data_IF_895065375620
#
_entry.id   IF_895065375620
#
_cell.length_a   1.000
_cell.length_b   1.000
_cell.length_c   1.000
_cell.angle_alpha   90.00
_cell.angle_beta   90.00
_cell.angle_gamma   90.00
#
_symmetry.space_group_name_H-M   'P 1'
#
loop_
_entity.id
_entity.type
_entity.pdbx_description
1 polymer ?
#
# COMPACT_ATOMS: atom_id res chain seq x y z
N UNK A 1 -25.17 -72.71 -35.74
CA UNK A 1 -24.95 -71.63 -34.75
C UNK A 1 -24.17 -72.42 -33.35
N UNK A 2 -23.03 -71.48 -33.36
CA UNK A 2 -21.73 -71.68 -31.85
C UNK A 2 -21.04 -70.50 -31.85
N UNK A 3 -21.03 -69.84 -30.67
CA UNK A 3 -20.57 -69.02 -30.50
C UNK A 3 -18.91 -69.01 -29.67
N UNK A 4 -18.27 -68.77 -30.13
CA UNK A 4 -16.70 -68.57 -29.51
C UNK A 4 -16.45 -67.91 -28.40
N UNK A 5 -16.28 -68.40 -27.16
CA UNK A 5 -15.84 -67.91 -25.69
C UNK A 5 -14.46 -67.75 -25.61
N UNK A 6 -13.87 -66.46 -26.49
CA UNK A 6 -12.66 -65.95 -26.08
C UNK A 6 -12.41 -64.60 -25.79
N UNK A 7 -12.90 -63.94 -25.26
CA UNK A 7 -12.86 -63.03 -24.70
C UNK A 7 -11.39 -63.15 -23.51
N UNK A 8 -10.23 -63.77 -24.13
CA UNK A 8 -8.83 -63.23 -23.71
C UNK A 8 -8.92 -61.96 -22.41
N UNK A 9 -9.19 -61.96 -21.84
CA UNK A 9 -8.46 -60.79 -20.55
C UNK A 9 -7.19 -61.04 -20.50
N UNK A 10 -6.24 -59.74 -20.97
CA UNK A 10 -5.03 -59.90 -20.89
C UNK A 10 -4.52 -60.48 -19.25
N UNK A 11 -3.86 -61.73 -19.44
CA UNK A 11 -3.42 -62.44 -18.06
C UNK A 11 -1.92 -61.54 -17.74
N UNK A 12 -2.08 -60.23 -17.15
CA UNK A 12 -1.59 -59.71 -16.81
C UNK A 12 -0.75 -60.74 -15.60
N UNK A 13 0.83 -60.50 -15.22
CA UNK A 13 2.55 -61.14 -14.33
C UNK A 13 1.05 -60.63 -12.81
N UNK A 14 1.29 -61.34 -11.80
CA UNK A 14 0.68 -60.79 -10.42
C UNK A 14 1.80 -59.38 -10.28
N UNK A 15 2.83 -58.82 -10.42
CA UNK A 15 3.33 -57.66 -10.22
C UNK A 15 2.83 -56.80 -10.92
N UNK A 16 2.33 -56.83 -12.11
CA UNK A 16 1.58 -55.82 -13.25
C UNK A 16 0.50 -55.52 -12.30
N UNK A 17 -0.71 -56.74 -11.78
CA UNK A 17 -1.91 -56.62 -11.12
C UNK A 17 -1.27 -55.63 -9.88
N UNK A 18 -0.36 -56.09 -8.80
CA UNK A 18 0.09 -55.26 -7.78
C UNK A 18 0.35 -53.76 -8.42
N UNK A 19 1.27 -53.41 -9.10
CA UNK A 19 1.44 -52.20 -9.82
C UNK A 19 0.06 -51.43 -10.02
N UNK A 20 -0.85 -52.06 -10.60
CA UNK A 20 -1.90 -51.45 -11.34
C UNK A 20 -2.85 -51.46 -10.11
N UNK A 21 -3.15 -52.32 -9.43
CA UNK A 21 -3.51 -52.05 -7.60
C UNK A 21 -3.37 -50.86 -6.63
N UNK A 22 -1.94 -50.40 -6.91
CA UNK A 22 -1.12 -49.69 -6.36
C UNK A 22 -1.03 -48.48 -6.77
N UNK A 23 -1.36 -48.31 -8.47
CA UNK A 23 -1.54 -47.01 -8.54
C UNK A 23 -3.05 -46.74 -8.52
N UNK A 24 -3.93 -47.47 -8.65
CA UNK A 24 -5.17 -47.46 -8.45
C UNK A 24 -5.63 -46.71 -7.27
N UNK A 25 -5.20 -47.05 -5.68
CA UNK A 25 -5.05 -46.63 -4.61
C UNK A 25 -4.41 -45.36 -4.52
N UNK A 26 -3.17 -45.23 -4.71
CA UNK A 26 -2.86 -43.81 -5.10
C UNK A 26 -4.11 -42.96 -5.85
N UNK A 27 -4.54 -43.38 -6.84
CA UNK A 27 -5.31 -42.64 -7.40
C UNK A 27 -6.59 -42.02 -6.71
N UNK A 28 -7.25 -43.10 -5.83
CA UNK A 28 -8.01 -42.77 -4.91
C UNK A 28 -8.09 -41.38 -3.84
N UNK A 29 -6.50 -41.91 -3.08
CA UNK A 29 -5.42 -41.31 -1.77
C UNK A 29 -5.76 -39.56 -3.00
N UNK A 30 -5.30 -39.50 -3.52
CA UNK A 30 -5.33 -38.54 -4.56
C UNK A 30 -6.10 -37.85 -4.85
N UNK A 31 -7.69 -38.01 -4.82
CA UNK A 31 -8.93 -37.60 -5.19
C UNK A 31 -9.48 -37.43 -3.99
N UNK A 32 -9.31 -37.91 -2.94
CA UNK A 32 -9.62 -37.52 -1.12
C UNK A 32 -8.60 -35.96 -1.11
N UNK A 33 -7.17 -36.50 -1.53
CA UNK A 33 -6.83 -35.06 -1.24
C UNK A 33 -7.49 -34.20 -1.54
N UNK A 34 -7.53 -34.43 -3.21
CA UNK A 34 -7.89 -33.25 -4.00
C UNK A 34 -9.53 -32.10 -3.21
N UNK A 35 -10.72 -33.24 -3.11
CA UNK A 35 -11.64 -32.58 -2.31
C UNK A 35 -11.11 -32.40 -0.79
N UNK A 36 -10.43 -32.63 -0.12
CA UNK A 36 -9.69 -31.71 1.15
C UNK A 36 -9.73 -30.54 0.85
N UNK A 37 -8.80 -30.27 -0.02
CA UNK A 37 -7.95 -29.08 -0.29
C UNK A 37 -9.31 -28.12 -1.05
N UNK A 38 -10.31 -28.74 -1.76
CA UNK A 38 -11.37 -27.63 -2.52
C UNK A 38 -12.04 -27.31 -1.52
N UNK A 39 -12.46 -28.30 -0.13
CA UNK A 39 -13.31 -27.84 1.08
C UNK A 39 -12.46 -27.10 1.85
N UNK A 40 -11.33 -26.78 1.90
CA UNK A 40 -10.53 -26.32 2.72
C UNK A 40 -10.51 -24.78 2.55
N UNK A 41 -10.15 -24.85 1.10
CA UNK A 41 -9.75 -23.94 0.35
C UNK A 41 -11.00 -22.58 0.42
N UNK A 42 -12.45 -23.73 0.14
CA UNK A 42 -13.62 -22.96 -0.03
C UNK A 42 -14.03 -22.14 1.54
N UNK A 43 -13.80 -22.85 2.62
CA UNK A 43 -13.84 -22.57 3.77
C UNK A 43 -13.10 -21.25 4.31
N UNK A 44 -11.54 -21.46 4.24
CA UNK A 44 -10.64 -20.18 3.74
C UNK A 44 -11.24 -19.14 3.07
N UNK A 45 -11.56 -19.10 1.94
CA UNK A 45 -12.19 -18.01 1.09
C UNK A 45 -13.75 -17.82 0.37
N UNK A 46 -14.66 -17.76 2.01
CA UNK A 46 -16.02 -17.75 1.86
C UNK A 46 -16.03 -16.44 0.66
N UNK A 47 -17.09 -16.72 -0.33
CA UNK A 47 -17.43 -15.63 -1.34
C UNK A 47 -17.22 -15.91 -2.73
N UNK A 48 -16.44 -16.69 -3.04
CA UNK A 48 -15.28 -17.26 -3.85
C UNK A 48 -14.45 -16.28 -3.95
N UNK A 49 -13.92 -15.95 -2.79
CA UNK A 49 -12.49 -14.45 -3.26
C UNK A 49 -11.23 -15.29 -3.62
N UNK A 50 -11.61 -14.94 -5.11
CA UNK A 50 -10.05 -15.65 -5.77
C UNK A 50 -8.61 -14.91 -5.02
N UNK A 51 -8.10 -15.51 -4.49
CA UNK A 51 -6.74 -15.01 -3.24
C UNK A 51 -5.50 -14.03 -4.96
N UNK A 52 -6.13 -14.86 -6.25
CA UNK A 52 -5.04 -14.03 -6.92
C UNK A 52 -5.76 -12.55 -7.30
N UNK A 53 -7.00 -12.40 -7.10
CA UNK A 53 -7.55 -11.17 -7.29
C UNK A 53 -7.58 -10.24 -6.26
N UNK A 54 -7.59 -11.14 -5.19
CA UNK A 54 -7.20 -9.99 -3.73
C UNK A 54 -5.70 -9.67 -4.03
N UNK A 55 -4.91 -10.20 -4.04
CA UNK A 55 -3.21 -10.21 -4.59
C UNK A 55 -3.50 -9.30 -5.40
N UNK A 56 -4.14 -8.99 -6.67
CA UNK A 56 -3.64 -8.01 -7.66
C UNK A 56 -4.33 -6.84 -7.34
N UNK A 57 -5.68 -6.76 -6.16
CA UNK A 57 -6.33 -5.58 -5.55
C UNK A 57 -5.20 -5.15 -4.67
N UNK A 58 -4.79 -5.77 -4.22
CA UNK A 58 -3.80 -5.23 -2.65
C UNK A 58 -2.38 -4.62 -3.46
N UNK A 59 -2.00 -4.93 -4.39
CA UNK A 59 -0.96 -4.33 -5.06
C UNK A 59 -1.21 -2.86 -5.33
N UNK A 60 -2.42 -3.14 -6.33
CA UNK A 60 -2.90 -1.88 -6.92
C UNK A 60 -3.09 -0.34 -6.09
N UNK A 61 -3.97 -1.28 -4.95
CA UNK A 61 -3.75 0.02 -3.52
C UNK A 61 -2.49 -0.36 -2.56
N UNK A 62 -1.62 -0.47 -2.92
CA UNK A 62 -0.05 -0.57 -2.33
C UNK A 62 0.54 0.68 -2.97
N UNK A 63 0.26 0.63 -4.68
CA UNK A 63 0.69 1.64 -5.53
C UNK A 63 -0.27 2.95 -5.19
N UNK A 64 -1.10 2.52 -5.33
CA UNK A 64 -2.22 4.21 -5.06
C UNK A 64 -1.91 4.91 -3.76
N UNK A 65 -1.67 4.28 -2.74
CA UNK A 65 -0.89 4.62 -1.24
C UNK A 65 -0.05 5.48 -1.66
N UNK A 66 1.32 4.97 -2.33
CA UNK A 66 2.66 5.31 -2.49
C UNK A 66 2.13 6.67 -3.51
N UNK A 67 1.53 6.92 -4.40
CA UNK A 67 1.64 7.89 -4.84
C UNK A 67 0.24 8.99 -4.49
N UNK A 68 -0.57 8.99 -3.60
CA UNK A 68 -1.44 9.92 -2.81
C UNK A 68 -0.10 10.24 -1.82
N UNK A 69 0.36 9.32 -1.51
CA UNK A 69 1.72 9.84 -0.06
C UNK A 69 2.71 10.91 -1.08
N UNK A 70 3.06 10.57 -2.14
CA UNK A 70 3.90 11.50 -3.16
C UNK A 70 3.56 12.82 -3.22
N UNK A 71 1.87 12.87 -4.04
CA UNK A 71 1.49 14.17 -3.92
C UNK A 71 1.08 14.63 -3.27
N UNK A 72 0.65 14.33 -1.34
CA UNK A 72 0.58 14.91 -0.56
C UNK A 72 2.13 15.78 0.11
N UNK A 73 3.39 14.84 -0.13
CA UNK A 73 4.40 15.45 0.37
C UNK A 73 4.27 16.89 -0.60
N UNK A 74 4.26 16.44 -2.23
CA UNK A 74 4.89 17.55 -2.99
C UNK A 74 3.58 18.92 -2.59
N UNK A 75 1.75 18.68 -2.47
CA UNK A 75 1.37 20.03 -1.78
C UNK A 75 1.82 20.37 -1.04
N UNK A 76 2.38 19.92 0.46
CA UNK A 76 3.21 20.43 1.52
C UNK A 76 4.41 21.03 0.99
N UNK A 77 5.28 20.53 0.82
CA UNK A 77 6.66 21.05 -0.14
C UNK A 77 5.72 22.58 -0.72
N UNK A 78 5.18 22.43 -1.87
CA UNK A 78 4.81 23.90 -2.27
C UNK A 78 4.00 24.80 -0.98
N UNK A 79 3.32 24.17 -0.43
CA UNK A 79 2.55 25.31 0.55
C UNK A 79 3.43 25.58 1.25
N UNK A 80 5.15 25.12 2.16
CA UNK A 80 5.69 25.72 2.61
C UNK A 80 6.72 26.78 1.81
N UNK A 81 7.03 26.17 0.63
CA UNK A 81 7.43 27.54 -0.66
C UNK A 81 6.48 28.66 -0.64
N UNK A 82 5.31 28.64 -0.82
CA UNK A 82 4.25 29.71 -1.14
C UNK A 82 4.05 30.54 0.43
N UNK A 83 4.76 29.76 1.44
CA UNK A 83 4.67 30.65 2.80
C UNK A 83 5.58 31.51 3.01
N UNK A 84 6.87 30.80 2.64
CA UNK A 84 8.41 31.40 2.67
C UNK A 84 8.48 32.73 1.58
N UNK A 85 7.80 32.69 0.40
CA UNK A 85 7.52 33.69 -0.08
C UNK A 85 6.76 34.79 -0.08
N UNK A 86 5.57 34.76 0.59
CA UNK A 86 5.23 35.44 1.34
C UNK A 86 5.66 35.93 2.46
N UNK A 87 6.46 35.47 3.11
CA UNK A 87 7.22 36.15 4.01
C UNK A 87 8.53 36.88 3.89
N UNK A 88 9.21 36.21 2.74
CA UNK A 88 9.91 37.30 2.03
C UNK A 88 9.07 38.53 1.52
N UNK A 89 8.59 38.47 0.52
CA UNK A 89 7.72 39.45 0.28
C UNK A 89 7.38 40.63 1.35
N UNK A 90 6.75 39.74 2.40
CA UNK A 90 6.17 40.56 3.46
C UNK A 90 7.35 41.31 4.15
N UNK A 91 8.68 40.94 4.66
CA UNK A 91 9.57 41.66 4.97
C UNK A 91 10.07 42.76 4.62
N UNK A 92 10.22 42.52 3.33
CA UNK A 92 10.60 43.36 1.51
C UNK A 92 9.88 44.69 2.17
N UNK A 93 8.49 44.29 1.71
CA UNK A 93 7.47 45.40 2.00
C UNK A 93 7.90 46.78 3.15
N UNK A 94 8.02 45.49 4.68
CA UNK A 94 7.72 45.99 5.28
C UNK A 94 9.22 47.24 5.61
N UNK A 95 10.41 46.45 4.78
CA UNK A 95 11.78 47.29 4.91
C UNK A 95 11.66 48.64 4.03
N UNK A 96 10.57 48.61 2.74
CA UNK A 96 10.30 49.82 1.91
C UNK A 96 9.65 50.75 2.89
N UNK A 97 8.62 50.26 3.58
CA UNK A 97 7.75 51.18 4.37
C UNK A 97 8.64 51.80 5.37
N UNK A 98 9.56 51.20 6.22
CA UNK A 98 10.19 52.16 7.43
C UNK A 98 11.45 53.01 6.86
N UNK A 99 11.47 52.47 5.56
CA UNK A 99 12.44 53.80 4.90
C UNK A 99 11.68 54.77 4.68
N UNK A 100 10.68 54.77 4.03
CA UNK A 100 9.86 55.92 3.29
C UNK A 100 9.32 56.94 4.69
N UNK A 101 9.37 56.08 5.80
CA UNK A 101 8.33 56.84 6.78
C UNK A 101 9.46 57.44 7.71
N UNK A 102 10.64 56.38 7.84
CA UNK A 102 11.69 57.66 8.40
C UNK A 102 13.12 58.86 7.50
N UNK A 103 12.27 58.31 5.86
CA UNK A 103 12.58 59.88 5.08
C UNK A 103 11.83 60.76 5.14
N UNK A 104 10.61 60.38 5.85
CA UNK A 104 9.62 61.38 5.75
C UNK A 104 9.36 62.14 6.84
N UNK A 105 10.57 61.78 7.94
CA UNK A 105 10.19 62.31 9.70
C UNK A 105 9.04 61.30 10.03
N UNK A 106 8.48 60.61 9.72
CA UNK A 106 7.54 60.16 10.98
C UNK A 106 7.98 59.25 11.61
N UNK A 107 7.21 58.48 12.77
CA UNK A 107 7.68 57.68 14.06
C UNK A 107 7.70 56.36 12.49
N UNK A 108 8.80 55.43 13.47
CA UNK A 108 8.77 54.10 13.01
C UNK A 108 7.35 53.49 13.21
N UNK A 109 7.53 52.30 12.56
CA UNK A 109 6.09 51.14 12.88
C UNK A 109 6.04 50.78 13.39
N UNK A 110 5.20 50.26 14.46
CA UNK A 110 4.66 50.22 16.03
C UNK A 110 5.55 48.70 16.15
N UNK A 111 5.72 48.73 17.46
CA UNK A 111 6.18 46.86 18.03
C UNK A 111 4.77 46.60 18.08
N UNK A 112 3.47 46.64 17.98
CA UNK A 112 2.26 46.03 17.91
C UNK A 112 2.34 45.42 16.51
N UNK A 113 2.93 45.40 15.67
CA UNK A 113 3.10 44.93 13.99
C UNK A 113 4.11 44.46 13.84
N UNK A 114 5.10 44.51 15.12
CA UNK A 114 6.60 43.30 15.01
C UNK A 114 5.71 41.85 15.61
N UNK A 115 4.51 42.30 16.92
CA UNK A 115 4.07 41.73 17.46
C UNK A 115 3.44 40.76 16.34
N UNK A 116 2.48 40.98 15.41
CA UNK A 116 1.82 40.19 14.62
C UNK A 116 2.12 39.31 14.04
N UNK A 117 3.51 39.49 13.11
CA UNK A 117 4.73 39.08 12.71
C UNK A 117 5.06 37.87 13.22
N UNK A 118 5.63 38.17 14.94
CA UNK A 118 5.91 37.13 15.41
C UNK A 118 4.81 35.87 15.74
N UNK A 119 3.46 35.93 15.81
CA UNK A 119 2.51 35.27 15.44
C UNK A 119 2.69 34.81 14.84
N UNK A 120 2.50 34.98 13.07
CA UNK A 120 2.39 34.77 11.83
C UNK A 120 3.29 33.40 11.64
N UNK A 121 4.66 33.59 12.38
CA UNK A 121 5.96 32.75 11.87
C UNK A 121 5.87 31.72 13.33
N UNK A 122 4.92 31.58 14.33
CA UNK A 122 4.57 30.48 15.23
C UNK A 122 3.36 29.49 14.27
N UNK A 123 2.49 30.50 14.03
CA UNK A 123 1.21 29.56 13.34
C UNK A 123 1.60 28.64 12.15
N UNK A 124 2.72 29.10 11.06
CA UNK A 124 3.27 28.62 10.00
C UNK A 124 3.99 27.87 10.42
N UNK A 125 4.87 27.61 11.44
CA UNK A 125 6.07 26.83 11.68
C UNK A 125 6.02 25.20 11.42
N UNK A 126 6.59 24.70 10.72
CA UNK A 126 6.37 23.31 10.01
C UNK A 126 5.61 22.31 11.08
N UNK A 127 4.28 21.80 10.78
CA UNK A 127 3.52 20.59 11.36
C UNK A 127 4.50 19.76 11.21
N UNK A 128 5.66 19.50 12.17
CA UNK A 128 6.24 18.09 12.55
C UNK A 128 5.27 17.36 12.35
N UNK A 129 5.55 16.24 10.89
CA UNK A 129 4.66 15.29 10.91
C UNK A 129 4.62 14.06 12.37
N UNK A 130 3.88 14.32 12.45
CA UNK A 130 2.99 13.52 13.92
C UNK A 130 2.52 12.24 13.10
N UNK A 131 3.30 11.00 12.45
CA UNK A 131 3.28 9.87 11.77
C UNK A 131 4.27 8.75 12.35
N UNK A 132 4.14 8.38 13.23
CA UNK A 132 5.15 7.32 14.22
C UNK A 132 5.23 6.17 13.43
N UNK A 133 6.60 5.84 13.85
CA UNK A 133 7.51 4.54 13.53
C UNK A 133 6.56 3.03 13.27
N UNK A 134 5.96 3.22 12.42
CA UNK A 134 5.30 1.69 11.50
C UNK A 134 5.99 1.14 10.24
N UNK A 135 7.02 1.50 10.13
CA UNK A 135 7.97 0.66 9.02
C UNK A 135 9.21 -0.33 9.92
N UNK A 136 9.06 -0.66 11.01
CA UNK A 136 10.06 -1.47 11.70
C UNK A 136 9.44 -2.63 11.52
N UNK A 137 8.84 -3.48 11.24
CA UNK A 137 8.37 -4.81 11.30
C UNK A 137 8.33 -5.53 9.85
N UNK A 138 9.57 -5.81 9.75
CA UNK A 138 10.14 -6.71 8.09
C UNK A 138 11.45 -7.30 8.49
N UNK A 139 12.03 -7.09 9.36
CA UNK A 139 13.56 -7.81 9.35
C UNK A 139 13.03 -8.56 11.09
N UNK A 140 12.69 -9.77 11.02
CA UNK A 140 13.08 -11.22 11.78
C UNK A 140 11.73 -11.79 11.97
N UNK A 141 12.21 -12.72 11.94
CA UNK A 141 10.83 -13.83 11.68
C UNK A 141 10.48 -14.67 10.39
#
# INVERSE_FOLDING_TARGET
>A
MSTDPRGRRPRHHTAVNEVLSTLAAANTTLADVQRRLDSEFRAAYPDHANPVKLVARLKRIQEEVAAVKGLCRDLLTQKQELIDAMRTSLAVQRSAVQRLLTSSGLPPMSEEDAATDANLNQVTSPHRPLLPSLVKTRDKI
#
